data_IF_449409946227
#
_entry.id   IF_449409946227
#
_cell.length_a   1.000
_cell.length_b   1.000
_cell.length_c   1.000
_cell.angle_alpha   90.00
_cell.angle_beta   90.00
_cell.angle_gamma   90.00
#
_symmetry.space_group_name_H-M   'P 1'
#
loop_
_entity.id
_entity.type
_entity.pdbx_description
1 polymer ?
#
# COMPACT_ATOMS: atom_id res chain seq x y z
N UNK A 1 5.78 20.21 9.63
CA UNK A 1 4.64 19.94 9.56
C UNK A 1 3.49 18.87 10.24
N UNK A 2 2.35 18.99 10.75
CA UNK A 2 1.75 18.98 11.76
C UNK A 2 1.22 17.25 11.11
N UNK A 3 1.05 16.31 11.97
CA UNK A 3 0.89 14.74 11.52
C UNK A 3 -0.71 14.42 10.43
N UNK A 4 -1.01 15.36 10.75
CA UNK A 4 -2.49 15.97 9.83
C UNK A 4 -1.62 15.38 8.39
N UNK A 5 -1.20 16.55 8.06
CA UNK A 5 -0.28 16.99 6.84
C UNK A 5 0.39 16.01 6.65
N UNK A 6 1.52 15.10 7.52
CA UNK A 6 2.20 14.49 7.12
C UNK A 6 1.82 12.97 6.71
N UNK A 7 0.41 12.42 7.25
CA UNK A 7 -0.42 11.08 6.88
C UNK A 7 -1.24 11.39 5.19
N UNK A 8 -1.22 12.65 4.60
CA UNK A 8 -2.18 12.90 4.08
C UNK A 8 -1.34 12.81 2.28
N UNK A 9 0.31 12.89 2.90
CA UNK A 9 1.40 13.05 1.84
C UNK A 9 1.45 11.30 1.68
N UNK A 10 1.53 10.58 3.10
CA UNK A 10 1.64 8.93 2.91
C UNK A 10 0.42 8.70 1.82
N UNK A 11 -1.07 9.01 2.55
CA UNK A 11 -1.47 8.60 1.69
C UNK A 11 -1.75 8.91 0.38
N UNK A 12 -1.10 10.46 -0.39
CA UNK A 12 -1.09 10.41 -1.97
C UNK A 12 -0.23 9.35 -2.38
N UNK A 13 1.25 9.49 -1.96
CA UNK A 13 2.29 9.05 -2.23
C UNK A 13 1.66 7.52 -2.34
N UNK A 14 1.87 6.80 -1.34
CA UNK A 14 0.50 5.11 -1.42
C UNK A 14 -0.06 4.87 -2.04
N UNK A 15 -1.29 6.22 -3.13
CA UNK A 15 -2.32 6.12 -4.17
C UNK A 15 -1.60 5.88 -5.40
N UNK A 16 -0.16 7.23 -5.42
CA UNK A 16 0.61 6.64 -6.45
C UNK A 16 1.03 5.50 -6.71
N UNK A 17 1.64 4.77 -5.86
CA UNK A 17 2.52 3.48 -5.43
C UNK A 17 1.35 2.54 -6.01
N UNK A 18 0.33 2.39 -5.58
CA UNK A 18 -0.47 1.13 -6.31
C UNK A 18 -1.23 1.39 -7.34
N UNK A 19 -1.36 3.02 -7.75
CA UNK A 19 -1.65 3.21 -9.40
C UNK A 19 -0.19 2.48 -10.73
N UNK A 20 0.79 2.86 -9.92
CA UNK A 20 2.01 2.49 -10.91
C UNK A 20 2.12 0.60 -10.78
N UNK A 21 1.92 0.14 -9.52
CA UNK A 21 1.87 -1.27 -9.55
C UNK A 21 0.52 -1.95 -10.40
N UNK A 22 -0.43 -1.03 -10.66
CA UNK A 22 -1.32 -1.53 -11.55
C UNK A 22 -1.24 -1.55 -12.51
N UNK A 23 -0.58 -0.84 -13.30
CA UNK A 23 0.32 -0.40 -14.32
C UNK A 23 1.08 -1.41 -14.62
N UNK A 24 2.35 -1.44 -13.90
CA UNK A 24 3.20 -2.75 -14.25
C UNK A 24 2.52 -4.47 -13.95
N UNK A 25 1.82 -4.72 -15.18
CA UNK A 25 1.38 -6.31 -15.01
C UNK A 25 2.33 -6.80 -15.58
N UNK A 26 3.63 -6.41 -15.86
CA UNK A 26 4.36 -7.37 -16.08
C UNK A 26 5.40 -7.75 -14.92
N UNK A 27 5.03 -7.18 -13.77
CA UNK A 27 5.97 -7.36 -12.63
C UNK A 27 4.51 -8.37 -11.68
N UNK A 28 5.04 -9.83 -11.22
CA UNK A 28 4.09 -10.55 -10.72
C UNK A 28 4.35 -10.69 -8.76
N UNK A 29 3.61 -10.26 -8.26
CA UNK A 29 3.39 -10.51 -6.44
C UNK A 29 4.68 -10.81 -6.77
N UNK A 30 5.00 -12.05 -6.93
CA UNK A 30 6.21 -13.02 -6.57
C UNK A 30 7.44 -12.89 -7.22
N UNK A 31 7.84 -12.17 -7.67
CA UNK A 31 8.64 -11.29 -8.22
C UNK A 31 8.85 -10.11 -7.07
N UNK A 32 7.97 -8.91 -6.89
CA UNK A 32 7.41 -8.32 -5.63
C UNK A 32 7.78 -8.44 -4.30
N UNK A 33 7.78 -9.59 -3.84
CA UNK A 33 8.04 -10.77 -2.92
C UNK A 33 9.47 -10.69 -2.65
N UNK A 34 10.45 -11.43 -3.62
CA UNK A 34 11.47 -11.69 -4.02
C UNK A 34 12.54 -10.71 -3.90
N UNK A 35 12.26 -9.43 -4.24
CA UNK A 35 12.72 -8.06 -4.37
C UNK A 35 12.38 -7.23 -3.29
N UNK A 36 11.45 -6.91 -2.55
CA UNK A 36 11.10 -6.02 -1.43
C UNK A 36 10.72 -6.44 -0.43
N UNK A 37 10.08 -7.87 0.03
CA UNK A 37 9.76 -8.26 0.71
C UNK A 37 7.94 -8.30 1.28
N UNK A 38 7.67 -7.38 -0.11
CA UNK A 38 6.45 -7.50 0.43
C UNK A 38 5.48 -7.19 -0.97
N UNK A 39 4.26 -7.70 -1.25
CA UNK A 39 3.88 -7.70 -1.93
C UNK A 39 2.25 -7.10 -2.24
N UNK A 40 1.31 -6.89 -3.51
CA UNK A 40 0.06 -6.39 -3.76
C UNK A 40 -0.72 -6.68 -2.23
N UNK A 41 -1.05 -8.29 -2.61
CA UNK A 41 -1.84 -8.96 -1.26
C UNK A 41 -1.40 -8.11 0.17
N UNK A 42 -0.28 -7.83 0.26
CA UNK A 42 0.38 -7.82 1.67
C UNK A 42 0.32 -6.40 1.72
N UNK A 43 -0.11 -5.48 0.98
CA UNK A 43 -0.90 -3.92 0.53
C UNK A 43 -1.72 -4.35 1.12
N UNK A 44 -2.52 -5.06 0.71
CA UNK A 44 -4.09 -5.71 1.08
C UNK A 44 -4.37 -5.71 2.36
N UNK A 45 -3.66 -6.42 2.97
CA UNK A 45 -3.66 -7.03 4.13
C UNK A 45 -3.50 -6.07 5.16
N UNK A 46 -2.47 -5.18 5.21
CA UNK A 46 -1.63 -3.79 5.91
C UNK A 46 -2.97 -3.29 6.16
N UNK A 47 -3.79 -2.78 4.69
CA UNK A 47 -5.04 -2.20 4.77
C UNK A 47 -6.18 -2.39 5.35
N UNK A 48 -7.21 -3.51 5.36
CA UNK A 48 -7.54 -3.88 5.99
C UNK A 48 -7.23 -3.87 7.73
N UNK A 49 -6.22 -4.30 7.56
CA UNK A 49 -5.61 -4.27 9.37
C UNK A 49 -5.81 -3.15 9.90
N UNK A 50 -5.58 -2.03 9.18
CA UNK A 50 -5.59 -0.22 9.88
C UNK A 50 -7.23 -0.15 10.13
N UNK A 51 -7.82 -0.65 8.76
CA UNK A 51 -9.37 -0.56 9.02
C UNK A 51 -9.87 -1.37 10.45
N UNK A 52 -9.39 -2.65 10.29
CA UNK A 52 -9.87 -3.10 12.05
C UNK A 52 -9.85 -2.35 12.69
N UNK A 53 -8.31 -1.81 13.01
CA UNK A 53 -8.13 -1.23 14.14
C UNK A 53 -8.83 0.16 14.69
N UNK A 54 -9.73 0.82 13.34
CA UNK A 54 -10.62 2.13 13.53
C UNK A 54 -12.05 0.85 13.07
N UNK A 55 -12.12 0.27 13.57
CA UNK A 55 -13.57 -0.60 13.53
C UNK A 55 -14.28 0.12 12.38
N UNK A 56 -13.39 0.26 11.28
CA UNK A 56 -14.47 0.38 9.69
C UNK A 56 -14.31 -0.91 9.08
N UNK A 57 -15.71 -1.56 9.24
CA UNK A 57 -15.94 -2.61 8.01
C UNK A 57 -16.08 -2.40 6.30
#
# INVERSE_FOLDING_TARGET
MNNNTQKELYAEVLETLMDHLQKRNDVQNIDLMNLSGFCRNCLSKWYRSAAEKRNIN
#
